data_IF_050003825341
#
_entry.id   IF_050003825341
#
_cell.length_a   1.000
_cell.length_b   1.000
_cell.length_c   1.000
_cell.angle_alpha   90.00
_cell.angle_beta   90.00
_cell.angle_gamma   90.00
#
_symmetry.space_group_name_H-M   'P 1'
#
loop_
_entity.id
_entity.type
_entity.pdbx_description
1 polymer ?
#
# COMPACT_ATOMS: atom_id res chain seq x y z
N UNK A 1 -13.21 -3.48 5.04
CA UNK A 1 -12.30 -4.35 3.98
C UNK A 1 -11.20 -3.85 4.24
N UNK A 2 -10.10 -4.81 3.85
CA UNK A 2 -9.01 -4.82 3.77
C UNK A 2 -8.17 -5.84 2.67
N UNK A 3 -7.73 -5.44 1.61
CA UNK A 3 -7.41 -6.18 0.56
C UNK A 3 -6.01 -5.94 -0.03
N UNK A 4 -5.02 -6.59 0.01
CA UNK A 4 -3.95 -5.93 -0.66
C UNK A 4 -3.30 -7.05 -2.13
N UNK A 5 -2.60 -6.51 -2.86
CA UNK A 5 -2.32 -7.22 -3.87
C UNK A 5 -0.85 -6.74 -4.52
N UNK A 6 0.10 -7.49 -4.48
CA UNK A 6 1.44 -7.47 -5.03
C UNK A 6 1.82 -7.72 -6.30
N UNK A 7 2.19 -6.67 -7.02
CA UNK A 7 2.00 -7.01 -8.21
C UNK A 7 3.54 -6.56 -8.77
N UNK A 8 4.04 -7.73 -9.62
CA UNK A 8 5.26 -7.38 -10.33
C UNK A 8 5.02 -6.96 -12.08
N UNK A 9 5.75 -5.83 -12.33
CA UNK A 9 5.86 -4.82 -13.82
C UNK A 9 6.88 -5.05 -13.97
N UNK A 10 7.22 -5.13 -15.84
CA UNK A 10 8.66 -4.63 -16.10
C UNK A 10 8.41 -3.38 -17.10
N UNK A 11 8.62 -2.30 -16.16
CA UNK A 11 8.39 -1.11 -16.61
C UNK A 11 10.08 -0.80 -18.00
N UNK A 12 10.86 -1.58 -17.88
CA UNK A 12 12.02 -1.57 -18.80
C UNK A 12 12.16 -2.75 -18.92
N UNK A 13 13.61 -3.22 -20.17
CA UNK A 13 14.04 -4.38 -20.69
C UNK A 13 14.40 -5.15 -19.40
N UNK A 14 14.16 -6.01 -19.08
CA UNK A 14 14.61 -6.76 -17.48
C UNK A 14 14.25 -6.47 -16.41
N UNK A 15 14.38 -5.24 -16.13
CA UNK A 15 14.26 -4.34 -14.49
C UNK A 15 12.73 -5.01 -14.22
N UNK A 16 12.66 -5.89 -13.06
CA UNK A 16 11.53 -6.26 -12.29
C UNK A 16 11.13 -4.94 -11.35
N UNK A 17 10.08 -4.57 -11.77
CA UNK A 17 9.54 -3.63 -10.25
C UNK A 17 8.46 -4.19 -9.69
N UNK A 18 7.95 -3.87 -8.43
CA UNK A 18 7.10 -4.29 -7.86
C UNK A 18 6.12 -3.41 -6.85
N UNK A 19 4.86 -3.32 -6.76
CA UNK A 19 4.37 -2.35 -6.25
C UNK A 19 3.06 -3.11 -5.79
N UNK A 20 2.97 -2.65 -4.54
CA UNK A 20 1.87 -3.07 -3.75
C UNK A 20 0.36 -2.22 -3.64
N UNK A 21 -0.94 -2.87 -4.01
CA UNK A 21 -2.00 -2.08 -3.55
C UNK A 21 -2.79 -2.48 -2.81
N UNK A 22 -2.57 -1.86 -1.82
CA UNK A 22 -3.80 -1.35 -0.62
C UNK A 22 -4.61 -1.19 -0.65
N UNK A 23 -5.64 -1.79 -0.84
CA UNK A 23 -7.20 -1.53 -1.22
C UNK A 23 -7.73 -1.17 0.10
N UNK A 24 -8.83 -0.16 0.72
CA UNK A 24 -9.50 -0.51 1.99
C UNK A 24 -10.81 0.12 1.88
N UNK A 25 -12.06 -0.15 2.95
CA UNK A 25 -13.20 0.19 2.84
C UNK A 25 -13.31 0.46 4.14
N UNK A 26 -13.91 1.84 4.26
CA UNK A 26 -14.34 2.25 5.75
C UNK A 26 -16.04 2.77 5.41
N UNK A 27 -16.81 3.02 6.68
CA UNK A 27 -18.26 3.65 6.80
C UNK A 27 -18.17 5.07 5.76
N UNK A 28 -17.41 5.18 5.89
CA UNK A 28 -17.62 6.95 5.17
C UNK A 28 -16.27 6.80 3.59
N UNK A 29 -15.86 5.76 3.44
CA UNK A 29 -14.86 6.01 2.32
C UNK A 29 -15.25 4.45 1.82
N UNK A 30 -16.19 3.84 0.55
CA UNK A 30 -16.70 3.14 -0.18
C UNK A 30 -15.69 2.12 -0.81
N UNK A 31 -14.56 2.93 -1.02
CA UNK A 31 -13.69 2.39 -1.51
C UNK A 31 -12.28 3.51 -1.77
N UNK A 32 -11.14 3.00 -1.44
CA UNK A 32 -9.48 3.46 -1.54
C UNK A 32 -8.63 3.03 -1.80
N UNK A 33 -7.59 3.32 -2.72
CA UNK A 33 -6.28 2.21 -2.62
C UNK A 33 -5.40 3.03 -2.74
N UNK A 34 -4.40 2.86 -1.93
CA UNK A 34 -2.54 3.25 -1.43
C UNK A 34 -2.05 2.29 -2.28
N UNK A 35 -1.37 3.53 -3.58
CA UNK A 35 0.12 2.12 -4.22
C UNK A 35 1.28 2.66 -3.96
N UNK A 36 2.05 1.72 -3.33
CA UNK A 36 2.85 1.94 -2.97
C UNK A 36 4.16 0.95 -3.97
N UNK A 37 5.15 1.72 -4.03
CA UNK A 37 6.22 0.63 -5.24
C UNK A 37 7.50 0.45 -4.01
N UNK A 38 7.49 -0.87 -4.07
CA UNK A 38 8.58 -1.77 -3.04
C UNK A 38 9.61 -1.08 -2.76
N UNK A 39 10.46 -0.22 -3.89
CA UNK A 39 11.79 -0.09 -4.11
C UNK A 39 11.72 1.18 -3.11
N UNK A 40 10.20 1.82 -2.93
CA UNK A 40 10.42 2.89 -1.87
C UNK A 40 10.53 2.87 -0.61
N UNK A 41 10.01 1.67 -0.49
CA UNK A 41 9.96 1.27 0.77
C UNK A 41 11.62 0.50 1.71
N UNK A 42 11.70 -0.43 0.08
CA UNK A 42 13.10 -1.07 0.44
C UNK A 42 14.08 -1.05 -0.78
N UNK A 43 14.85 0.05 -0.77
CA UNK A 43 15.68 0.26 -2.08
C UNK A 43 16.24 -0.57 -2.38
N UNK A 44 16.97 -1.76 -1.62
CA UNK A 44 17.93 -2.56 -2.43
C UNK A 44 17.62 -3.97 -1.53
N UNK A 45 16.61 -3.90 -1.44
CA UNK A 45 15.97 -5.10 -0.18
C UNK A 45 14.63 -6.00 -0.88
N UNK A 46 14.33 -5.34 -2.11
CA UNK A 46 12.96 -5.71 -3.20
C UNK A 46 12.52 -6.81 -3.15
N UNK A 47 13.70 -7.84 -3.53
CA UNK A 47 13.58 -9.12 -3.98
C UNK A 47 13.16 -10.05 -2.67
N UNK A 48 14.24 -9.72 -1.53
CA UNK A 48 14.07 -10.54 -0.05
C UNK A 48 12.23 -9.94 0.52
N UNK A 49 11.97 -8.54 0.37
CA UNK A 49 10.67 -8.42 0.35
C UNK A 49 9.67 -9.48 -0.16
N UNK A 50 9.62 -8.84 -1.22
CA UNK A 50 8.63 -10.03 -2.08
C UNK A 50 8.72 -11.07 -1.94
N UNK A 51 10.02 -12.11 -1.47
CA UNK A 51 9.66 -13.55 -1.18
C UNK A 51 9.08 -13.83 0.37
N UNK A 52 9.19 -12.38 1.26
CA UNK A 52 8.59 -12.65 2.93
C UNK A 52 7.31 -12.66 2.83
N UNK A 53 7.05 -11.62 1.46
CA UNK A 53 5.77 -11.39 1.36
C UNK A 53 4.71 -12.40 1.28
N UNK A 54 5.18 -12.88 -0.10
CA UNK A 54 4.70 -14.03 -0.81
C UNK A 54 4.21 -15.45 0.40
N UNK A 55 5.33 -15.10 1.22
CA UNK A 55 5.61 -16.50 2.26
C UNK A 55 4.56 -15.72 3.34
N UNK A 56 4.39 -14.29 3.67
CA UNK A 56 3.67 -13.74 5.01
C UNK A 56 4.65 -13.92 6.11
N UNK A 57 5.92 -14.13 5.84
CA UNK A 57 6.68 -14.36 7.14
C UNK A 57 8.18 -13.49 6.83
N UNK A 58 9.03 -13.42 7.84
CA UNK A 58 10.10 -12.86 8.10
C UNK A 58 10.14 -11.18 8.27
N UNK A 59 10.97 -10.37 8.26
CA UNK A 59 11.25 -8.68 9.19
C UNK A 59 10.57 -8.30 8.65
N UNK A 60 11.15 -8.01 7.21
CA UNK A 60 10.45 -7.37 6.09
C UNK A 60 9.01 -7.01 5.84
N UNK A 61 8.43 -8.45 6.16
CA UNK A 61 6.80 -8.59 6.06
C UNK A 61 6.02 -7.64 7.82
N UNK A 62 6.91 -8.19 8.29
CA UNK A 62 6.52 -7.51 9.81
C UNK A 62 6.86 -6.02 9.91
N UNK A 63 7.49 -5.32 9.42
CA UNK A 63 7.80 -4.36 9.18
C UNK A 63 6.42 -3.28 8.58
N UNK A 64 6.62 -4.53 7.19
CA UNK A 64 5.39 -3.88 5.85
C UNK A 64 4.28 -3.76 7.05
N UNK A 65 3.73 -5.08 7.74
CA UNK A 65 2.54 -4.52 8.31
C UNK A 65 2.56 -3.41 9.40
N UNK A 66 3.29 -2.77 9.93
CA UNK A 66 3.12 -1.68 10.69
C UNK A 66 2.87 -0.56 10.24
N UNK A 67 3.72 -0.58 8.84
CA UNK A 67 3.95 0.51 7.86
C UNK A 67 2.26 0.60 6.77
N UNK A 68 2.01 -0.41 6.63
CA UNK A 68 0.57 -0.54 5.72
C UNK A 68 -0.45 0.10 6.63
N UNK A 69 -0.48 -0.22 8.09
CA UNK A 69 -1.63 0.37 8.91
C UNK A 69 -1.50 2.20 9.30
N UNK A 70 0.14 2.38 8.99
CA UNK A 70 0.01 3.72 8.92
C UNK A 70 -0.28 5.07 8.02
N UNK A 71 0.44 4.15 6.74
CA UNK A 71 -0.16 4.56 5.37
C UNK A 71 -1.50 4.93 4.82
N UNK A 72 -2.75 3.58 5.43
CA UNK A 72 -3.81 3.49 5.43
C UNK A 72 -4.40 5.02 6.20
N UNK A 73 -3.88 4.98 7.65
CA UNK A 73 -4.05 6.28 8.41
C UNK A 73 -4.33 7.58 7.66
N UNK A 74 -2.97 7.64 6.85
CA UNK A 74 -2.31 9.24 6.51
C UNK A 74 -3.36 9.46 5.11
N UNK A 75 -3.45 7.64 4.36
CA UNK A 75 -4.60 8.55 3.61
C UNK A 75 -5.90 9.26 3.82
N UNK A 76 -6.60 8.36 5.03
CA UNK A 76 -8.11 8.50 5.67
C UNK A 76 -7.94 9.74 6.15
N UNK A 77 -7.21 9.98 6.92
CA UNK A 77 -7.05 11.94 7.24
C UNK A 77 -6.89 12.78 6.47
N UNK A 78 -6.05 12.77 5.39
CA UNK A 78 -5.78 13.90 4.00
C UNK A 78 -7.01 13.72 3.31
N UNK A 79 -7.95 12.10 2.98
CA UNK A 79 -9.08 11.77 2.25
C UNK A 79 -10.14 12.73 3.31
N UNK A 80 -10.38 12.66 4.58
CA UNK A 80 -11.54 13.39 5.57
C UNK A 80 -10.90 14.97 5.53
N UNK A 81 -9.64 15.36 5.65
CA UNK A 81 -9.58 16.57 5.33
C UNK A 81 -10.18 17.31 4.10
N UNK A 82 -9.69 16.41 3.22
CA UNK A 82 -10.20 17.45 1.44
C UNK A 82 -11.88 17.15 1.62
N UNK A 83 -12.72 16.48 1.83
CA UNK A 83 -13.91 16.17 1.99
C UNK A 83 -14.88 17.50 2.35
N UNK A 84 -15.77 18.02 1.78
CA UNK A 84 -16.21 19.07 2.06
C UNK A 84 -16.91 18.57 3.28
N UNK A 85 -16.92 19.85 4.24
CA UNK A 85 -17.16 19.71 5.64
C UNK A 85 -18.54 19.87 5.85
N UNK A 86 -19.46 20.47 4.33
CA UNK A 86 -21.12 21.01 4.80
C UNK A 86 -21.65 20.87 3.06
N UNK A 87 -22.18 19.83 2.84
CA UNK A 87 -23.38 19.33 2.19
C UNK A 87 -24.24 20.21 2.27
N UNK A 88 -24.10 21.34 2.26
CA UNK A 88 -25.65 22.85 2.81
C UNK A 88 -26.39 22.16 1.44
N UNK A 89 -27.63 21.24 1.56
CA UNK A 89 -28.54 21.18 0.49
C UNK A 89 -29.72 22.00 0.82
#
# INVERSE_FOLDING_TARGET
MLRETLVETQPTLGEKAYTLYVSYQTRDIPSATVIVPVSQLYPDKVEEFVEQYNKMEGALYKEWLKKRSMLIRKDLDERRKRAPSTLTV
#
